data_IF_856593859801
#
_entry.id   IF_856593859801
#
_cell.length_a   1.000
_cell.length_b   1.000
_cell.length_c   1.000
_cell.angle_alpha   90.00
_cell.angle_beta   90.00
_cell.angle_gamma   90.00
#
_symmetry.space_group_name_H-M   'P 1'
#
loop_
_entity.id
_entity.type
_entity.pdbx_description
1 polymer ?
#
# COMPACT_ATOMS: atom_id res chain seq x y z
N UNK A 1 3.52 11.17 12.16
CA UNK A 1 2.98 9.89 11.49
C UNK A 1 1.63 10.13 10.91
N UNK A 2 1.66 9.32 10.17
CA UNK A 2 0.32 8.67 9.05
C UNK A 2 -1.20 9.75 10.33
N UNK A 3 -2.17 10.41 9.93
CA UNK A 3 -3.42 10.42 10.59
C UNK A 3 -4.31 9.30 10.29
N UNK A 4 -4.87 8.78 11.60
CA UNK A 4 -5.65 7.27 11.75
C UNK A 4 -6.71 7.65 10.50
N UNK A 5 -7.39 8.65 10.08
CA UNK A 5 -8.34 9.02 9.11
C UNK A 5 -7.44 8.04 7.67
N UNK A 6 -6.41 8.67 7.58
CA UNK A 6 -5.73 7.61 6.10
C UNK A 6 -5.33 6.55 6.36
N UNK A 7 -5.31 5.70 7.14
CA UNK A 7 -4.91 4.27 7.88
C UNK A 7 -6.58 3.61 7.39
N UNK A 8 -7.36 4.13 8.12
CA UNK A 8 -9.10 3.84 7.70
C UNK A 8 -9.46 4.11 6.10
N UNK A 9 -8.83 5.26 5.16
CA UNK A 9 -9.13 5.30 3.86
C UNK A 9 -8.65 3.87 3.29
N UNK A 10 -7.26 3.89 3.86
CA UNK A 10 -6.86 2.88 2.32
C UNK A 10 -7.34 1.78 3.16
N UNK A 11 -7.48 1.22 3.93
CA UNK A 11 -8.86 0.04 4.54
C UNK A 11 -9.97 -0.14 3.67
N UNK A 12 -10.46 1.37 3.48
CA UNK A 12 -11.53 1.04 2.55
C UNK A 12 -11.82 0.85 1.01
N UNK A 13 -10.47 1.07 0.68
CA UNK A 13 -10.33 1.21 -0.89
C UNK A 13 -9.75 -0.19 -0.90
N UNK A 14 -8.54 -1.25 0.11
CA UNK A 14 -8.76 -1.84 0.00
C UNK A 14 -9.88 -3.02 -0.24
N UNK A 15 -10.59 -2.71 0.87
CA UNK A 15 -11.98 -3.76 0.43
C UNK A 15 -12.97 -3.35 -0.71
N UNK A 16 -12.70 -2.09 -0.90
CA UNK A 16 -13.30 -1.51 -2.49
C UNK A 16 -12.53 -2.74 -3.78
N UNK A 17 -11.62 -2.19 -3.86
CA UNK A 17 -10.64 -2.79 -4.59
C UNK A 17 -10.70 -4.38 -4.75
N UNK A 18 -10.92 -5.57 -3.79
CA UNK A 18 -11.46 -7.05 -3.34
C UNK A 18 -12.85 -6.70 -4.08
N UNK A 19 -13.59 -6.21 -3.83
CA UNK A 19 -15.26 -6.10 -3.93
C UNK A 19 -14.90 -5.90 -5.77
N UNK A 20 -14.68 -5.54 -6.15
CA UNK A 20 -14.80 -4.99 -7.82
C UNK A 20 -13.69 -6.07 -8.80
N UNK A 21 -12.61 -6.55 -7.72
CA UNK A 21 -11.82 -7.12 -8.63
C UNK A 21 -12.22 -8.46 -9.75
N UNK A 22 -12.77 -9.26 -9.68
CA UNK A 22 -13.46 -9.87 -10.57
C UNK A 22 -14.10 -9.61 -11.42
N UNK A 23 -15.09 -8.08 -11.34
CA UNK A 23 -16.14 -7.87 -12.27
C UNK A 23 -14.92 -7.06 -13.40
N UNK A 24 -13.87 -6.27 -12.64
CA UNK A 24 -12.91 -5.43 -13.23
C UNK A 24 -12.17 -6.32 -14.25
N UNK A 25 -11.61 -7.63 -13.60
CA UNK A 25 -11.35 -8.41 -15.11
C UNK A 25 -11.61 -8.97 -15.98
N UNK A 26 -13.17 -9.00 -15.94
CA UNK A 26 -14.09 -9.42 -16.81
C UNK A 26 -14.15 -8.50 -17.42
N UNK A 27 -14.03 -7.02 -17.51
CA UNK A 27 -14.47 -6.15 -18.20
C UNK A 27 -13.22 -5.64 -18.78
N UNK A 28 -12.16 -5.77 -18.31
CA UNK A 28 -10.85 -5.91 -19.09
C UNK A 28 -11.04 -6.56 -20.22
N UNK A 29 -11.38 -7.91 -19.91
CA UNK A 29 -10.77 -8.82 -21.18
C UNK A 29 -11.84 -8.78 -22.27
N UNK A 30 -13.43 -8.26 -22.10
CA UNK A 30 -14.26 -7.60 -23.02
C UNK A 30 -13.84 -6.79 -23.61
N UNK A 31 -12.69 -5.81 -23.15
CA UNK A 31 -12.65 -4.69 -23.53
C UNK A 31 -13.79 -3.39 -23.88
N UNK A 32 -14.59 -3.49 -22.27
CA UNK A 32 -15.36 -2.20 -22.47
C UNK A 32 -15.20 -1.84 -21.52
N UNK A 33 -14.08 -0.62 -21.80
CA UNK A 33 -13.87 0.66 -21.31
C UNK A 33 -14.78 1.52 -20.53
N UNK A 34 -16.05 1.34 -21.25
CA UNK A 34 -17.18 2.94 -20.91
C UNK A 34 -17.66 1.83 -19.52
N UNK A 35 -17.50 0.90 -19.52
CA UNK A 35 -18.07 0.22 -17.92
C UNK A 35 -17.34 0.61 -17.05
N UNK A 36 -15.72 -0.02 -17.09
CA UNK A 36 -14.71 0.35 -16.43
C UNK A 36 -14.49 1.76 -15.85
N UNK A 37 -14.92 2.66 -16.50
CA UNK A 37 -15.18 4.26 -15.88
C UNK A 37 -16.22 4.30 -15.13
N UNK A 38 -17.12 3.72 -14.96
CA UNK A 38 -18.71 3.85 -14.56
C UNK A 38 -18.04 3.09 -13.19
N UNK A 39 -17.36 2.36 -12.92
CA UNK A 39 -17.13 1.70 -11.11
C UNK A 39 -16.65 2.86 -10.53
N UNK A 40 -16.17 2.63 -9.72
CA UNK A 40 -16.16 3.61 -7.82
C UNK A 40 -14.85 3.54 -8.51
N UNK A 41 -14.19 4.93 -8.15
CA UNK A 41 -13.31 5.12 -8.43
C UNK A 41 -11.78 4.83 -7.60
N UNK A 42 -12.64 4.53 -5.76
CA UNK A 42 -11.74 3.27 -5.38
C UNK A 42 -11.70 2.00 -5.59
N UNK A 43 -12.02 1.47 -6.42
CA UNK A 43 -12.04 0.28 -6.89
C UNK A 43 -10.93 0.12 -7.80
N UNK A 44 -10.17 1.11 -8.49
CA UNK A 44 -9.25 1.29 -8.96
C UNK A 44 -8.09 0.64 -8.13
N UNK A 45 -7.05 -0.37 -8.36
CA UNK A 45 -6.06 -0.72 -7.77
C UNK A 45 -4.57 -0.08 -7.32
N UNK A 46 -4.87 0.87 -8.44
CA UNK A 46 -3.61 1.88 -8.30
C UNK A 46 -3.72 3.09 -7.82
N UNK A 47 -4.27 3.19 -7.13
CA UNK A 47 -5.42 4.33 -5.92
C UNK A 47 -4.99 3.71 -4.70
N UNK A 48 -4.50 1.87 -4.13
CA UNK A 48 -4.22 2.10 -3.66
C UNK A 48 -2.86 1.70 -3.09
N UNK A 49 -2.44 2.50 -1.95
CA UNK A 49 -0.92 2.45 -1.44
C UNK A 49 -0.64 1.65 0.03
N UNK A 50 0.61 0.87 -0.24
CA UNK A 50 1.11 0.38 0.82
C UNK A 50 1.72 1.29 1.88
N UNK A 51 1.77 1.22 3.38
CA UNK A 51 1.82 2.13 4.16
C UNK A 51 2.73 1.19 5.14
N UNK A 52 3.39 2.38 5.54
CA UNK A 52 4.86 1.49 6.73
C UNK A 52 3.70 1.09 8.30
N UNK A 53 3.91 -0.45 8.48
CA UNK A 53 2.95 -0.87 9.67
C UNK A 53 2.84 -0.40 10.76
N UNK A 54 4.04 0.12 11.32
CA UNK A 54 4.24 0.79 12.07
C UNK A 54 4.10 2.65 12.02
N UNK A 55 4.62 3.35 11.37
CA UNK A 55 4.28 4.65 10.98
C UNK A 55 2.95 5.11 10.04
N UNK A 56 2.55 4.61 9.47
CA UNK A 56 1.47 4.49 8.44
C UNK A 56 2.24 5.43 7.44
N UNK A 57 3.43 5.43 7.05
CA UNK A 57 3.79 6.68 6.25
C UNK A 57 3.62 5.82 4.93
N UNK A 58 3.04 6.81 3.43
CA UNK A 58 3.04 5.81 2.24
C UNK A 58 4.25 5.97 1.53
N UNK A 59 5.19 6.97 1.74
CA UNK A 59 6.21 7.44 1.23
C UNK A 59 7.51 6.65 1.70
N UNK A 60 8.40 5.96 0.46
CA UNK A 60 9.83 5.49 1.31
C UNK A 60 9.09 4.33 1.76
N UNK A 61 8.12 3.38 1.05
CA UNK A 61 7.75 2.31 1.62
C UNK A 61 9.29 1.25 1.19
N UNK A 62 9.60 0.25 2.52
CA UNK A 62 10.34 -0.90 1.50
C UNK A 62 9.55 -2.08 1.74
N UNK A 63 9.19 -2.92 0.83
CA UNK A 63 8.25 -3.78 0.54
C UNK A 63 8.62 -5.02 1.39
N UNK A 64 10.13 -5.31 1.27
CA UNK A 64 10.67 -6.71 2.13
C UNK A 64 10.62 -6.61 3.91
N UNK A 65 10.32 -5.41 3.97
CA UNK A 65 10.24 -4.80 5.46
C UNK A 65 8.77 -4.24 6.29
N UNK A 66 8.04 -4.05 5.32
CA UNK A 66 6.65 -3.48 5.51
C UNK A 66 6.89 -2.60 6.24
N UNK A 67 7.38 -1.34 5.84
CA UNK A 67 8.02 0.05 6.94
C UNK A 67 8.68 0.85 5.72
N UNK A 68 8.71 2.11 6.10
CA UNK A 68 9.33 3.31 5.61
C UNK A 68 10.80 3.38 6.12
N UNK A 69 11.34 3.73 5.38
CA UNK A 69 12.97 3.95 5.19
C UNK A 69 13.15 4.28 6.98
N UNK A 70 12.44 5.24 7.44
CA UNK A 70 13.03 6.10 8.70
C UNK A 70 12.82 5.08 9.95
N UNK A 71 11.16 4.46 9.65
CA UNK A 71 10.97 3.19 10.48
C UNK A 71 12.41 2.22 10.61
N UNK A 72 12.43 1.91 9.50
CA UNK A 72 13.54 0.50 9.09
C UNK A 72 14.71 0.86 10.03
N UNK A 73 15.29 2.55 9.57
CA UNK A 73 16.74 2.55 9.67
C UNK A 73 16.72 2.61 11.61
N UNK A 74 15.62 3.44 12.09
CA UNK A 74 15.69 3.31 13.58
C UNK A 74 15.62 1.67 14.50
N UNK A 75 14.99 0.53 13.37
CA UNK A 75 14.87 -0.30 14.29
C UNK A 75 16.02 -1.61 13.84
N UNK A 76 17.00 -0.88 13.32
CA UNK A 76 18.04 -1.57 12.99
C UNK A 76 18.83 -0.93 13.95
N UNK A 77 19.24 0.41 13.35
CA UNK A 77 19.80 0.40 14.68
C UNK A 77 19.82 0.18 16.36
N UNK A 78 18.24 -0.02 16.69
CA UNK A 78 17.50 -0.11 17.84
C UNK A 78 18.11 -2.04 17.99
N UNK A 79 18.73 -2.54 16.65
CA UNK A 79 18.93 -3.89 17.00
C UNK A 79 17.59 -4.91 16.54
N UNK A 80 16.68 -4.56 16.39
CA UNK A 80 15.13 -5.69 15.97
C UNK A 80 15.14 -5.68 15.01
N UNK A 81 16.28 -5.61 13.79
CA UNK A 81 16.31 -6.23 12.65
C UNK A 81 17.41 -7.08 12.64
N UNK A 82 17.05 -8.42 12.39
CA UNK A 82 18.80 -9.25 12.73
C UNK A 82 19.35 -9.14 11.10
N UNK A 83 20.34 -9.08 10.89
CA UNK A 83 21.84 -9.32 10.15
C UNK A 83 21.71 -7.94 9.59
N UNK A 84 20.80 -6.86 9.65
CA UNK A 84 21.18 -5.76 9.34
C UNK A 84 22.34 -5.06 10.14
N UNK A 85 23.60 -4.42 9.51
CA UNK A 85 24.15 -3.20 9.95
C UNK A 85 24.78 -2.29 9.30
N UNK A 86 24.75 -1.14 9.97
CA UNK A 86 25.35 0.31 8.95
C UNK A 86 26.56 -0.21 8.12
N UNK A 87 26.52 0.37 6.59
CA UNK A 87 27.40 0.20 5.43
C UNK A 87 28.41 1.18 5.99
N UNK A 88 29.58 1.11 5.82
CA UNK A 88 30.45 2.28 5.50
C UNK A 88 31.56 1.74 4.34
N UNK A 89 31.43 2.39 3.84
CA UNK A 89 32.54 2.39 2.64
C UNK A 89 33.62 3.78 2.24
#
# INVERSE_FOLDING_TARGET
MAKQSWLERNKRKAETVKKYAALRAELKKKKDYAALSQLPRDASPTRLVNRCSMSGRRHAYLRKFACSRLTFREGALNGLIPGVTKASW
#
